data_IF_678656945697
#
_entry.id   IF_678656945697
#
_cell.length_a   1.000
_cell.length_b   1.000
_cell.length_c   1.000
_cell.angle_alpha   90.00
_cell.angle_beta   90.00
_cell.angle_gamma   90.00
#
_symmetry.space_group_name_H-M   'P 1'
#
loop_
_entity.id
_entity.type
_entity.pdbx_description
1 polymer ?
#
# COMPACT_ATOMS: atom_id res chain seq x y z
N UNK A 1 20.29 8.01 1.93
CA UNK A 1 19.16 7.00 1.17
C UNK A 1 17.96 7.35 1.63
N UNK A 2 16.86 7.72 1.01
CA UNK A 2 15.93 7.23 1.19
C UNK A 2 15.05 5.84 0.82
N UNK A 3 14.13 5.55 1.98
CA UNK A 3 13.62 4.43 2.04
C UNK A 3 12.33 4.36 1.81
N UNK A 4 11.44 3.60 1.17
CA UNK A 4 10.03 3.32 0.73
C UNK A 4 9.53 1.92 0.89
N UNK A 5 8.45 1.97 1.93
CA UNK A 5 7.57 0.67 2.12
C UNK A 5 6.58 0.23 1.32
N UNK A 6 6.35 -0.57 0.27
CA UNK A 6 5.32 -0.58 -0.87
C UNK A 6 4.37 -1.86 0.18
N UNK A 7 3.45 -1.65 0.35
CA UNK A 7 2.45 -3.12 1.00
C UNK A 7 0.99 -3.24 -0.16
N UNK A 8 1.30 -4.42 0.03
CA UNK A 8 0.39 -4.72 -1.33
C UNK A 8 -0.27 -6.32 -0.62
N UNK A 9 -1.12 -6.86 -1.54
CA UNK A 9 -1.96 -8.33 -0.99
C UNK A 9 -0.97 -9.53 -1.59
N UNK A 10 -0.41 -9.35 -2.22
CA UNK A 10 -0.01 -10.36 -3.39
C UNK A 10 1.16 -9.99 -4.36
N UNK A 11 1.53 -11.12 -5.23
CA UNK A 11 3.06 -10.36 -6.45
C UNK A 11 2.21 -11.20 -7.65
N UNK A 12 1.02 -12.03 -7.99
CA UNK A 12 0.83 -12.33 -8.78
C UNK A 12 0.82 -11.63 -10.17
N UNK A 13 0.19 -12.02 -11.04
CA UNK A 13 0.37 -11.50 -12.50
C UNK A 13 -1.29 -10.77 -12.34
N UNK A 14 -1.19 -9.48 -12.30
CA UNK A 14 -2.22 -8.46 -11.96
C UNK A 14 -1.54 -7.04 -12.74
N UNK A 15 -2.74 -6.31 -12.63
CA UNK A 15 -2.51 -4.28 -12.87
C UNK A 15 -1.57 -4.33 -11.90
N UNK A 16 -1.98 -4.41 -10.37
CA UNK A 16 -1.68 -3.64 -9.21
C UNK A 16 -0.17 -4.13 -8.90
N UNK A 17 -0.15 -5.39 -9.65
CA UNK A 17 1.51 -6.21 -9.24
C UNK A 17 2.40 -5.51 -10.31
N UNK A 18 1.85 -5.03 -12.06
CA UNK A 18 2.67 -4.40 -12.43
C UNK A 18 2.64 -3.07 -12.06
N UNK A 19 2.04 -2.35 -11.51
CA UNK A 19 2.04 -1.12 -10.81
C UNK A 19 2.73 -0.96 -9.81
N UNK A 20 3.15 -1.96 -8.80
CA UNK A 20 4.20 -1.97 -8.18
C UNK A 20 5.86 -2.34 -8.58
N UNK A 21 5.59 -3.18 -9.80
CA UNK A 21 7.16 -3.36 -10.41
C UNK A 21 7.11 -1.79 -11.07
N UNK A 22 6.70 -1.23 -11.51
CA UNK A 22 6.93 -0.05 -12.32
C UNK A 22 7.13 1.22 -10.95
N UNK A 23 7.14 1.32 -9.94
CA UNK A 23 7.16 2.09 -8.89
C UNK A 23 8.27 1.76 -8.27
N UNK A 24 8.80 0.74 -8.22
CA UNK A 24 9.93 0.23 -7.71
C UNK A 24 11.23 0.71 -8.95
N UNK A 25 10.73 0.52 -9.72
CA UNK A 25 11.92 0.65 -10.76
C UNK A 25 11.94 1.92 -10.86
N UNK A 26 11.26 2.96 -10.83
CA UNK A 26 11.11 4.17 -10.88
C UNK A 26 11.82 4.62 -9.65
N UNK A 27 11.41 3.70 -8.08
CA UNK A 27 11.82 4.46 -7.17
C UNK A 27 13.41 4.59 -7.10
N UNK A 28 14.29 3.13 -7.57
CA UNK A 28 15.56 2.91 -7.87
C UNK A 28 16.34 4.03 -8.91
N UNK A 29 15.56 4.47 -9.85
CA UNK A 29 16.03 5.21 -11.12
C UNK A 29 16.27 6.72 -10.24
N UNK A 30 15.69 6.88 -9.24
CA UNK A 30 15.66 7.94 -8.25
C UNK A 30 16.78 7.90 -6.94
N UNK A 31 17.53 6.76 -6.56
CA UNK A 31 17.69 6.81 -5.48
C UNK A 31 17.04 6.96 -3.71
N UNK A 32 15.84 6.29 -4.06
CA UNK A 32 15.02 5.50 -3.29
C UNK A 32 14.56 4.53 -3.49
N UNK A 33 14.90 3.89 -2.21
CA UNK A 33 15.35 2.34 -2.17
C UNK A 33 13.84 1.83 -1.79
N UNK A 34 13.53 1.07 -2.44
CA UNK A 34 11.90 0.20 -1.76
C UNK A 34 12.39 -1.16 -1.68
N UNK A 35 11.02 -1.45 -0.52
CA UNK A 35 10.87 -2.65 -0.37
C UNK A 35 9.78 -2.93 0.07
N UNK A 36 9.32 -4.45 -0.55
CA UNK A 36 7.67 -4.36 -1.06
C UNK A 36 7.68 -5.75 0.70
N UNK A 37 6.01 -5.05 1.08
CA UNK A 37 5.77 -6.32 1.84
C UNK A 37 4.34 -6.64 1.71
N UNK A 38 4.16 -8.28 1.77
CA UNK A 38 2.90 -8.72 1.50
C UNK A 38 2.42 -9.34 3.42
N UNK A 39 1.44 -9.31 3.90
CA UNK A 39 0.67 -9.58 4.81
C UNK A 39 0.10 -11.26 3.46
N UNK A 40 0.08 -12.00 5.15
CA UNK A 40 -0.40 -13.32 5.23
C UNK A 40 -0.35 -13.92 4.20
N UNK A 41 0.63 -13.89 3.52
CA UNK A 41 0.83 -14.60 2.08
C UNK A 41 2.69 -15.44 2.25
N UNK A 42 2.69 -16.46 2.39
CA UNK A 42 4.62 -16.81 2.52
C UNK A 42 4.89 -17.12 1.43
N UNK A 43 4.30 -17.45 0.40
CA UNK A 43 4.69 -18.25 -0.63
C UNK A 43 5.50 -17.02 -1.64
N UNK A 44 6.32 -17.83 -2.20
CA UNK A 44 6.89 -17.19 -3.50
C UNK A 44 5.87 -16.70 -4.38
N UNK A 45 5.85 -16.06 -5.34
CA UNK A 45 5.02 -15.26 -6.35
C UNK A 45 5.74 -14.74 -7.59
N UNK A 46 4.80 -14.96 -8.31
CA UNK A 46 5.60 -14.36 -9.54
C UNK A 46 6.67 -13.32 -9.88
N UNK A 47 6.01 -12.15 -9.47
CA UNK A 47 7.20 -10.96 -9.53
C UNK A 47 8.29 -11.14 -7.90
N UNK A 48 7.91 -11.96 -7.39
CA UNK A 48 9.45 -12.52 -6.53
C UNK A 48 10.99 -12.37 -7.10
N UNK A 49 11.24 -13.35 -7.99
CA UNK A 49 12.19 -13.47 -8.51
C UNK A 49 12.76 -11.94 -9.31
N UNK A 50 11.86 -11.48 -10.37
CA UNK A 50 11.98 -9.98 -10.33
C UNK A 50 12.42 -8.69 -9.19
N UNK A 51 11.85 -9.07 -8.66
CA UNK A 51 12.29 -8.10 -7.60
C UNK A 51 13.71 -8.47 -6.39
N UNK A 52 13.90 -10.14 -6.56
CA UNK A 52 15.41 -10.55 -6.38
C UNK A 52 16.35 -9.57 -7.01
N UNK A 53 16.05 -9.92 -8.62
CA UNK A 53 16.77 -9.61 -9.49
C UNK A 53 17.73 -7.87 -9.25
N UNK A 54 16.49 -7.03 -8.69
CA UNK A 54 16.62 -6.07 -8.31
C UNK A 54 17.27 -5.49 -7.33
N UNK A 55 17.37 -6.83 -6.28
CA UNK A 55 18.07 -6.10 -4.73
C UNK A 55 17.20 -5.76 -3.79
N UNK A 56 15.91 -6.10 -4.28
CA UNK A 56 14.43 -5.16 -3.53
C UNK A 56 13.68 -6.45 -2.90
N UNK A 57 14.10 -6.16 -1.38
CA UNK A 57 13.70 -6.95 -0.54
C UNK A 57 12.37 -7.03 -0.43
N UNK A 58 11.66 -8.62 -0.61
CA UNK A 58 10.48 -8.76 -0.11
C UNK A 58 10.08 -9.26 1.38
N UNK A 59 9.08 -8.86 1.99
CA UNK A 59 9.29 -9.38 3.28
C UNK A 59 7.45 -9.70 3.19
N UNK A 60 7.60 -11.16 3.72
CA UNK A 60 6.40 -11.90 3.57
C UNK A 60 6.26 -12.25 5.15
N UNK A 61 5.20 -11.99 5.75
CA UNK A 61 4.57 -12.00 7.21
C UNK A 61 3.35 -12.66 7.70
N UNK A 62 2.77 -13.00 8.68
CA UNK A 62 1.29 -13.42 8.93
C UNK A 62 1.00 -12.67 10.33
N UNK A 63 -0.24 -11.67 9.70
CA UNK A 63 -1.06 -11.12 10.30
C UNK A 63 -1.98 -12.28 11.43
N UNK A 64 -1.95 -12.04 12.54
CA UNK A 64 -3.07 -12.70 13.39
C UNK A 64 -3.92 -11.98 13.53
N UNK A 65 -5.07 -12.81 13.55
CA UNK A 65 -6.53 -12.21 13.71
C UNK A 65 -6.89 -11.47 14.94
N UNK A 66 -7.84 -10.84 15.24
CA UNK A 66 -8.46 -10.44 16.98
C UNK A 66 -9.00 -11.59 17.46
N UNK A 67 -9.65 -12.30 16.84
CA UNK A 67 -9.82 -14.02 17.25
C UNK A 67 -9.20 -14.94 17.55
N UNK A 68 -7.93 -14.84 17.10
CA UNK A 68 -6.72 -15.64 17.17
C UNK A 68 -5.32 -14.43 18.40
N UNK A 69 -6.38 -13.72 18.67
CA UNK A 69 -5.31 -12.19 20.62
C UNK A 69 -6.33 -12.68 20.97
N UNK A 70 -7.62 -12.70 21.02
CA UNK A 70 -8.74 -13.28 22.14
C UNK A 70 -8.32 -14.15 22.88
N UNK A 71 -8.16 -15.20 22.34
CA UNK A 71 -7.74 -16.56 22.64
C UNK A 71 -6.34 -16.48 23.56
N UNK A 72 -5.65 -15.64 23.64
CA UNK A 72 -4.19 -15.34 23.74
C UNK A 72 -3.94 -14.32 24.36
N UNK A 73 -4.20 -13.77 25.64
CA UNK A 73 -5.01 -12.42 26.51
C UNK A 73 -3.79 -11.69 26.90
N UNK A 74 -2.32 -11.82 26.63
CA UNK A 74 -1.22 -11.31 26.81
C UNK A 74 0.09 -11.88 25.83
N UNK A 75 -0.22 -12.63 24.97
CA UNK A 75 0.75 -12.89 23.74
C UNK A 75 1.14 -11.79 22.51
N UNK A 76 2.79 -12.09 22.31
CA UNK A 76 3.46 -11.34 20.91
C UNK A 76 2.71 -10.59 19.85
N UNK A 77 1.39 -10.67 19.63
CA UNK A 77 0.72 -9.71 18.67
C UNK A 77 0.33 -7.89 19.49
N UNK A 78 0.64 -7.63 20.74
CA UNK A 78 0.78 -6.45 20.83
C UNK A 78 2.66 -6.38 20.53
N UNK A 79 3.40 -6.92 20.42
CA UNK A 79 4.81 -6.97 20.56
C UNK A 79 5.10 -6.87 19.11
N UNK A 80 4.35 -7.38 18.52
CA UNK A 80 4.09 -7.26 16.62
C UNK A 80 3.55 -6.10 16.26
N UNK A 81 2.53 -5.54 17.10
CA UNK A 81 2.02 -4.22 16.91
C UNK A 81 2.85 -2.99 16.81
N UNK A 82 4.04 -3.20 18.17
CA UNK A 82 4.68 -2.46 18.56
C UNK A 82 6.30 -2.52 17.73
N UNK A 83 6.64 -4.09 17.33
CA UNK A 83 7.47 -4.15 16.53
C UNK A 83 7.36 -3.80 15.45
N UNK A 84 6.05 -3.83 14.44
CA UNK A 84 6.58 -3.39 13.40
C UNK A 84 6.18 -1.86 12.93
N UNK A 85 5.24 -1.13 14.00
CA UNK A 85 5.80 0.28 14.28
C UNK A 85 6.77 0.33 14.32
N UNK A 86 7.83 0.19 15.47
CA UNK A 86 9.35 0.62 15.32
C UNK A 86 9.82 0.73 14.22
N UNK A 87 9.93 -0.88 13.93
CA UNK A 87 10.89 -1.18 12.59
C UNK A 87 10.20 -0.18 10.94
N UNK A 88 8.64 -0.20 11.28
CA UNK A 88 8.64 1.07 9.76
C UNK A 88 9.44 2.22 10.35
N UNK A 89 8.55 2.92 11.09
CA UNK A 89 9.33 4.31 12.06
C UNK A 89 10.69 4.57 11.73
N UNK A 90 11.81 3.42 12.24
CA UNK A 90 12.93 3.46 11.83
C UNK A 90 13.73 3.12 10.59
N UNK A 91 12.93 2.57 9.52
CA UNK A 91 13.43 1.49 8.71
C UNK A 91 13.16 2.75 7.71
N UNK A 92 12.10 3.72 7.36
CA UNK A 92 11.16 3.63 5.93
C UNK A 92 11.17 5.32 6.22
N UNK A 93 11.02 6.05 5.29
CA UNK A 93 10.77 7.31 5.23
C UNK A 93 9.26 7.77 5.19
N UNK A 94 8.74 6.58 4.38
CA UNK A 94 7.44 6.70 3.51
C UNK A 94 6.76 5.07 3.32
N UNK A 95 5.25 5.13 3.45
CA UNK A 95 4.71 4.33 3.45
C UNK A 95 3.56 4.12 2.16
N UNK A 96 3.54 2.98 1.45
CA UNK A 96 2.74 3.20 0.63
C UNK A 96 1.78 2.33 0.34
N UNK A 97 0.39 2.36 -0.09
CA UNK A 97 -0.01 0.99 -0.09
C UNK A 97 -0.93 1.26 -1.14
N UNK A 98 -0.84 0.01 -1.78
CA UNK A 98 -1.24 -0.45 -3.33
C UNK A 98 -2.37 -1.12 -3.15
N UNK A 99 -3.80 -0.05 -3.53
CA UNK A 99 -5.11 -0.43 -3.80
C UNK A 99 -5.76 0.09 -2.08
N UNK A 100 -6.76 0.69 -1.97
CA UNK A 100 -7.15 0.92 -1.10
C UNK A 100 -8.01 -0.42 -0.05
N UNK A 101 -8.34 -1.68 -0.46
CA UNK A 101 -8.20 -2.65 -0.07
C UNK A 101 -7.40 -2.95 1.13
N UNK A 102 -6.15 -2.62 0.52
CA UNK A 102 -5.31 -3.04 1.56
C UNK A 102 -5.06 -1.98 2.51
N UNK A 103 -4.79 -0.24 1.95
CA UNK A 103 -4.96 0.38 2.94
C UNK A 103 -5.94 0.37 4.14
N UNK A 104 -7.25 0.37 4.02
CA UNK A 104 -8.65 -0.21 4.81
C UNK A 104 -7.96 -1.21 5.89
N UNK A 105 -7.87 -2.33 5.20
CA UNK A 105 -7.46 -3.71 5.66
C UNK A 105 -6.59 -3.57 6.84
N UNK A 106 -5.22 -3.20 7.08
CA UNK A 106 -3.97 -2.27 7.27
C UNK A 106 -3.69 -1.54 7.93
N UNK A 107 -4.07 -0.27 7.61
CA UNK A 107 -3.28 0.66 8.03
C UNK A 107 -3.51 0.96 9.42
N UNK A 108 -4.08 0.45 10.38
CA UNK A 108 -4.25 0.49 11.74
C UNK A 108 -3.05 -0.40 12.35
N UNK A 109 -2.47 -1.20 11.73
CA UNK A 109 -1.44 -2.12 12.31
C UNK A 109 -0.28 -1.28 11.59
N UNK A 110 -0.28 -0.42 10.28
CA UNK A 110 1.14 0.52 9.86
C UNK A 110 1.26 1.72 10.39
N UNK A 111 0.61 2.18 11.43
CA UNK A 111 0.17 3.65 11.79
C UNK A 111 2.26 4.27 11.75
N UNK A 112 1.99 5.17 11.05
CA UNK A 112 3.50 5.87 10.80
C UNK A 112 3.32 7.16 10.93
N UNK A 113 4.37 7.37 11.38
CA UNK A 113 4.83 9.25 12.19
C UNK A 113 5.11 10.43 10.36
N UNK A 114 5.36 9.76 9.57
CA UNK A 114 5.78 10.49 8.02
C UNK A 114 4.98 9.59 6.94
N UNK A 115 5.12 10.95 6.73
CA UNK A 115 4.05 10.46 5.18
C UNK A 115 3.53 9.24 4.25
N UNK A 116 2.18 8.87 4.32
CA UNK A 116 1.84 7.74 3.90
C UNK A 116 1.10 7.75 2.63
N UNK A 117 1.04 6.98 1.64
CA UNK A 117 0.50 7.07 0.27
C UNK A 117 -0.71 6.17 0.04
N UNK A 118 -1.90 6.42 -0.40
CA UNK A 118 -2.83 5.34 -0.83
C UNK A 118 -3.12 5.27 -2.30
N UNK A 119 -2.97 4.19 -2.84
CA UNK A 119 -3.36 3.92 -4.31
C UNK A 119 -4.73 3.84 -4.04
N UNK A 120 -5.20 4.11 -5.01
CA UNK A 120 -6.92 3.61 -5.80
C UNK A 120 -6.76 2.88 -6.79
N UNK A 121 -7.06 1.54 -6.51
CA UNK A 121 -7.13 0.55 -7.61
C UNK A 121 -8.44 0.90 -7.99
N UNK A 122 -9.12 0.26 -9.33
CA UNK A 122 -9.95 0.18 -10.03
C UNK A 122 -11.44 -0.05 -9.36
N UNK A 123 -11.91 0.32 -9.46
CA UNK A 123 -13.67 0.03 -8.95
C UNK A 123 -14.21 -0.19 -9.89
N UNK A 124 -14.12 0.28 -11.00
CA UNK A 124 -15.14 1.13 -12.18
C UNK A 124 -16.07 -0.11 -12.53
N UNK A 125 -16.30 -0.99 -12.65
CA UNK A 125 -16.89 -2.31 -12.96
C UNK A 125 -18.70 -2.57 -12.67
N UNK A 126 -18.62 -1.57 -10.98
CA UNK A 126 -20.13 -1.88 -10.55
C UNK A 126 -20.79 -0.43 -10.20
N UNK A 127 -21.63 -0.01 -11.16
CA UNK A 127 -22.22 1.41 -10.62
C UNK A 127 -23.01 1.79 -9.51
N UNK A 128 -23.46 0.40 -8.77
CA UNK A 128 -24.18 1.11 -7.58
C UNK A 128 -23.06 0.12 -5.93
N UNK A 129 -22.11 0.15 -6.69
CA UNK A 129 -21.40 -0.55 -5.68
C UNK A 129 -20.76 0.38 -4.94
N UNK A 130 -21.00 0.39 -3.67
CA UNK A 130 -20.20 1.07 -2.37
C UNK A 130 -19.00 0.90 -2.19
N UNK A 131 -17.83 1.35 -1.85
CA UNK A 131 -16.74 1.06 -1.92
C UNK A 131 -16.74 0.66 -0.41
N UNK A 132 -15.87 -0.44 0.10
CA UNK A 132 -16.41 -1.01 1.64
C UNK A 132 -15.21 -0.18 2.09
N UNK A 133 -14.49 0.95 1.84
CA UNK A 133 -13.22 1.22 2.82
C UNK A 133 -13.43 2.08 4.28
N UNK A 134 -12.63 2.01 4.70
CA UNK A 134 -12.73 2.48 6.48
C UNK A 134 -12.51 3.86 5.75
N UNK A 135 -13.37 4.89 6.30
CA UNK A 135 -13.26 6.71 6.38
C UNK A 135 -12.24 6.95 6.81
N UNK A 136 -11.55 6.51 8.06
CA UNK A 136 -10.14 7.44 8.60
C UNK A 136 -8.93 7.36 7.45
N UNK A 137 -8.79 5.96 6.72
CA UNK A 137 -7.69 6.59 6.14
C UNK A 137 -8.07 7.96 5.24
N UNK A 138 -9.05 8.14 4.91
CA UNK A 138 -9.09 9.79 4.14
C UNK A 138 -8.78 11.05 4.83
N UNK A 139 -9.24 10.83 6.27
CA UNK A 139 -9.53 11.96 7.44
C UNK A 139 -8.01 12.71 7.59
N UNK A 140 -6.92 12.18 7.11
CA UNK A 140 -5.35 13.15 7.77
C UNK A 140 -4.82 13.28 6.79
N UNK A 141 -4.38 14.77 6.48
CA UNK A 141 -3.87 15.93 5.71
C UNK A 141 -2.52 15.15 5.55
N UNK A 142 -1.62 14.67 6.63
CA UNK A 142 -0.60 13.99 6.07
C UNK A 142 -0.41 13.08 5.33
N UNK A 143 -1.95 12.31 4.54
CA UNK A 143 -1.39 11.43 4.01
C UNK A 143 -1.94 11.78 2.28
N UNK A 144 -1.31 11.11 1.35
CA UNK A 144 -1.92 11.28 0.05
C UNK A 144 -2.33 10.49 -0.49
N UNK A 145 -3.48 10.66 -1.16
CA UNK A 145 -4.14 9.33 -2.33
C UNK A 145 -3.17 10.21 -3.49
N UNK A 146 -3.22 9.23 -4.35
CA UNK A 146 -2.90 8.64 -4.90
C UNK A 146 -3.85 8.02 -6.24
N UNK A 147 -4.37 8.56 -7.12
CA UNK A 147 -5.28 8.21 -8.24
C UNK A 147 -4.30 8.16 -9.40
N UNK A 148 -4.74 7.26 -10.53
CA UNK A 148 -4.26 7.16 -11.70
C UNK A 148 -5.09 7.68 -12.52
N UNK A 149 -6.30 7.79 -12.74
CA UNK A 149 -7.36 8.64 -13.54
C UNK A 149 -8.15 9.76 -12.86
N UNK A 150 -8.87 10.65 -13.67
CA UNK A 150 -10.06 11.52 -12.73
C UNK A 150 -11.22 10.85 -12.16
N UNK A 151 -11.67 9.82 -13.22
CA UNK A 151 -12.72 9.26 -12.44
C UNK A 151 -12.09 8.80 -11.05
N UNK A 152 -11.43 8.37 -10.49
CA UNK A 152 -11.18 7.57 -9.60
C UNK A 152 -11.63 8.83 -8.26
N UNK A 153 -10.93 10.28 -8.82
CA UNK A 153 -11.29 11.05 -7.95
C UNK A 153 -13.07 11.40 -7.73
N UNK A 154 -13.31 11.47 -8.58
CA UNK A 154 -14.83 11.73 -8.68
C UNK A 154 -15.80 10.70 -7.92
N UNK A 155 -15.20 9.41 -7.59
CA UNK A 155 -16.17 8.80 -7.00
C UNK A 155 -15.40 8.14 -5.67
N UNK A 156 -14.33 8.84 -5.19
CA UNK A 156 -14.01 8.37 -4.00
C UNK A 156 -14.52 9.87 -3.23
N UNK A 157 -14.55 11.16 -4.02
CA UNK A 157 -15.18 12.49 -3.65
C UNK A 157 -17.27 12.42 -3.80
N UNK A 158 -17.59 11.48 -4.42
CA UNK A 158 -18.97 11.31 -4.30
C UNK A 158 -19.57 10.38 -3.16
N UNK A 159 -18.81 9.94 -3.04
CA UNK A 159 -19.03 8.67 -1.55
C UNK A 159 -18.72 8.83 -0.45
N UNK A 160 -17.26 9.59 -0.41
CA UNK A 160 -16.97 9.61 0.81
C UNK A 160 -17.08 11.53 1.58
N UNK A 161 -17.18 12.50 0.27
CA UNK A 161 -17.83 13.62 0.43
C UNK A 161 -16.32 14.86 1.01
N UNK A 162 -15.87 13.91 2.09
CA UNK A 162 -14.83 15.29 3.31
C UNK A 162 -13.64 14.43 2.87
N UNK A 163 -13.10 14.03 1.92
CA UNK A 163 -11.35 13.95 1.86
C UNK A 163 -10.82 15.15 2.69
N UNK A 164 -10.16 14.86 3.09
CA UNK A 164 -8.90 15.33 3.81
C UNK A 164 -7.38 15.40 3.71
N UNK A 165 -7.78 13.53 3.08
CA UNK A 165 -5.86 13.81 2.40
C UNK A 165 -5.74 14.47 1.13
N UNK A 166 -4.59 14.62 0.72
CA UNK A 166 -3.90 15.66 -0.54
C UNK A 166 -4.20 14.76 -1.55
N UNK A 167 -4.82 14.84 -2.31
CA UNK A 167 -5.16 14.43 -3.68
C UNK A 167 -3.79 14.38 -4.97
N UNK A 168 -3.57 13.19 -5.36
CA UNK A 168 -2.36 13.88 -6.57
C UNK A 168 -2.90 12.70 -7.92
N UNK A 169 -2.58 13.03 -8.90
CA UNK A 169 -3.40 12.24 -10.20
C UNK A 169 -1.36 11.60 -10.00
N UNK A 170 -1.37 10.61 -10.32
CA UNK A 170 0.03 9.75 -10.98
C UNK A 170 -0.32 8.23 -11.62
N UNK A 171 -0.81 8.89 -13.20
CA UNK A 171 -0.32 8.26 -13.84
C UNK A 171 0.84 7.54 -14.25
N UNK A 172 0.86 6.47 -13.59
CA UNK A 172 1.81 5.04 -14.43
C UNK A 172 1.46 4.38 -15.80
N UNK A 173 2.35 3.70 -16.27
CA UNK A 173 2.54 3.48 -17.73
C UNK A 173 3.07 4.85 -18.37
N UNK A 174 4.30 4.47 -18.61
CA UNK A 174 5.02 5.60 -19.47
C UNK A 174 4.64 4.83 -20.34
N UNK A 175 4.08 4.76 -21.36
CA UNK A 175 4.11 4.71 -22.82
C UNK A 175 5.23 5.02 -23.20
N UNK A 176 6.07 4.42 -23.82
CA UNK A 176 7.46 5.24 -24.52
C UNK A 176 6.92 5.24 -25.95
N UNK A 177 6.31 6.75 -26.41
CA UNK A 177 5.78 6.86 -27.30
C UNK A 177 6.67 8.04 -27.74
N UNK A 178 7.61 7.19 -27.97
CA UNK A 178 9.30 7.59 -28.67
C UNK A 178 8.38 7.49 -30.19
N UNK A 179 7.23 8.17 -30.75
CA UNK A 179 6.93 8.51 -32.07
C UNK A 179 7.58 9.49 -32.42
#
# INVERSE_FOLDING_TARGET
MQRILFIHHCLRLGGGEKYIKEICDFSLQHNIHPTIMIPNNLEEEYYDIYFKSKKIDVIRFKIFSKKDILRNLFSKDFYWNIYIRFLLNKNFDRIHFINLGVASAYHNLFRHKKKVFWHVGNAIQYPDYQLPFDKAIFSNVNNELICINPYQIEEIVKQYKNINCKVSLFKLFLNNDNT
#
